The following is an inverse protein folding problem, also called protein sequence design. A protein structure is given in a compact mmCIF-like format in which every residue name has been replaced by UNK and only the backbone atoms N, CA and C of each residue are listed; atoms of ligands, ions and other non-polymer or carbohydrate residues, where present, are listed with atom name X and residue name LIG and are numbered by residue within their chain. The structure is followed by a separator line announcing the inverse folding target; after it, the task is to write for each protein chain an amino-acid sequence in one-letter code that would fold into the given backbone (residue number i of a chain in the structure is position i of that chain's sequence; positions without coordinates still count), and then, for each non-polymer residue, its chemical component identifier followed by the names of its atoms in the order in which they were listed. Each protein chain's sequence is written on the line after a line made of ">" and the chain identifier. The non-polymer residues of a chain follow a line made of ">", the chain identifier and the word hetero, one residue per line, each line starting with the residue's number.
data_IF_754750400085
#
_entry.id   IF_754750400085
#
_cell.length_a   1.000
_cell.length_b   1.000
_cell.length_c   1.000
_cell.angle_alpha   90.00
_cell.angle_beta   90.00
_cell.angle_gamma   90.00
#
_symmetry.space_group_name_H-M   'P 1'
#
loop_
_entity.id
_entity.type
_entity.pdbx_description
1 polymer ?
#
# COMPACT_ATOMS: atom_id res chain seq x y z
N UNK A 1 -54.05 57.17 -12.60
CA UNK A 1 -53.84 55.62 -12.93
C UNK A 1 -52.62 55.14 -11.69
N UNK A 2 -53.02 54.53 -10.83
CA UNK A 2 -52.16 54.06 -9.52
C UNK A 2 -51.88 53.02 -9.75
N UNK A 3 -50.62 52.63 -10.30
CA UNK A 3 -49.21 51.54 -10.26
C UNK A 3 -49.32 50.90 -8.91
N UNK A 4 -49.63 49.10 -8.84
CA UNK A 4 -49.08 48.78 -7.44
C UNK A 4 -47.82 47.54 -8.22
N UNK A 5 -47.06 48.38 -7.66
CA UNK A 5 -45.92 47.01 -7.25
C UNK A 5 -45.72 46.40 -6.42
N UNK A 6 -46.06 45.21 -6.73
CA UNK A 6 -45.45 44.35 -5.29
C UNK A 6 -44.09 43.98 -5.51
N UNK A 7 -43.46 43.84 -4.19
CA UNK A 7 -42.24 43.58 -3.97
C UNK A 7 -42.51 42.44 -3.78
N UNK A 8 -41.64 41.11 -4.49
CA UNK A 8 -41.66 40.24 -4.54
C UNK A 8 -40.45 40.03 -3.94
N UNK A 9 -40.40 39.17 -2.52
CA UNK A 9 -39.43 39.17 -1.83
C UNK A 9 -38.78 37.62 -2.32
N UNK A 10 -37.25 37.68 -2.63
CA UNK A 10 -36.46 36.73 -3.36
C UNK A 10 -36.71 35.93 -2.36
N UNK A 11 -37.00 34.33 -3.08
CA UNK A 11 -37.05 32.86 -2.79
C UNK A 11 -35.75 32.66 -1.76
N UNK A 12 -35.49 31.82 -0.87
CA UNK A 12 -34.26 31.40 -0.26
C UNK A 12 -34.08 30.55 -1.35
N UNK A 13 -34.48 29.91 -2.35
CA UNK A 13 -33.90 28.94 -3.53
C UNK A 13 -33.12 30.01 -4.23
N UNK A 14 -33.37 30.83 -4.43
CA UNK A 14 -32.80 31.72 -5.62
C UNK A 14 -31.47 32.26 -5.10
N UNK A 15 -31.70 32.61 -3.57
CA UNK A 15 -30.27 32.82 -2.60
C UNK A 15 -29.24 31.83 -2.65
N UNK A 16 -29.83 30.31 -2.06
CA UNK A 16 -29.21 29.43 -2.44
C UNK A 16 -28.45 28.83 -3.80
N UNK A 17 -28.64 29.00 -5.12
CA UNK A 17 -28.21 28.99 -6.04
C UNK A 17 -27.38 29.86 -6.51
N UNK A 18 -27.08 31.48 -6.27
CA UNK A 18 -26.46 32.24 -6.27
C UNK A 18 -25.31 31.89 -5.47
N UNK A 19 -25.05 31.32 -4.15
CA UNK A 19 -24.32 31.12 -3.43
C UNK A 19 -23.13 30.06 -3.81
N UNK A 20 -21.98 30.84 -3.87
CA UNK A 20 -20.94 30.21 -4.49
C UNK A 20 -20.56 28.92 -3.75
N UNK A 21 -20.89 27.80 -4.16
CA UNK A 21 -20.90 26.12 -2.95
C UNK A 21 -19.51 25.71 -3.37
N UNK A 22 -19.08 26.00 -4.71
CA UNK A 22 -17.49 24.84 -4.81
C UNK A 22 -16.16 25.23 -5.32
N UNK A 23 -15.56 24.69 -4.37
CA UNK A 23 -14.49 24.71 -4.57
C UNK A 23 -13.42 24.64 -5.50
N UNK A 24 -12.72 25.68 -6.07
CA UNK A 24 -11.82 25.26 -6.98
C UNK A 24 -10.93 23.97 -7.12
N UNK A 25 -11.05 23.59 -8.03
CA UNK A 25 -10.03 22.16 -7.96
C UNK A 25 -8.97 22.26 -7.64
N UNK A 26 -8.01 23.34 -7.52
CA UNK A 26 -6.62 23.38 -7.37
C UNK A 26 -7.09 23.68 -5.54
N UNK A 27 -7.67 24.07 -5.01
CA UNK A 27 -8.29 24.32 -3.48
C UNK A 27 -8.25 22.59 -3.36
N UNK A 28 -9.16 22.04 -3.56
CA UNK A 28 -9.55 20.82 -3.68
C UNK A 28 -8.46 19.73 -3.50
N UNK A 29 -7.56 19.73 -4.51
CA UNK A 29 -6.30 19.24 -4.73
C UNK A 29 -5.29 19.76 -3.83
N UNK A 30 -4.94 20.88 -3.06
CA UNK A 30 -4.15 20.69 -2.28
C UNK A 30 -4.70 20.08 -0.84
N UNK A 31 -6.07 20.87 -0.87
CA UNK A 31 -6.60 19.87 0.48
C UNK A 31 -6.60 18.66 0.46
N UNK A 32 -6.68 17.56 -0.47
CA UNK A 32 -6.26 16.30 -0.88
C UNK A 32 -4.84 15.85 -0.52
N UNK A 33 -4.11 16.55 -0.99
CA UNK A 33 -2.56 16.30 -0.59
C UNK A 33 -2.28 15.96 0.68
N UNK A 34 -2.70 17.93 1.20
CA UNK A 34 -2.38 17.92 2.74
C UNK A 34 -3.14 16.55 4.09
N UNK A 35 -4.46 16.18 2.98
CA UNK A 35 -5.16 15.47 3.95
C UNK A 35 -4.24 13.94 3.75
N UNK A 36 -3.81 13.68 2.47
CA UNK A 36 -2.75 12.84 2.62
C UNK A 36 -1.09 12.30 3.29
N UNK A 37 -0.79 13.80 3.37
CA UNK A 37 0.60 14.06 3.82
C UNK A 37 0.27 13.75 5.31
N UNK A 38 -0.87 14.34 6.08
CA UNK A 38 -1.30 13.88 7.60
C UNK A 38 -1.52 12.76 7.89
N UNK A 39 -1.64 11.55 7.18
CA UNK A 39 -2.01 10.05 7.14
C UNK A 39 -0.60 9.07 7.16
N UNK A 40 0.10 9.73 6.63
CA UNK A 40 1.74 8.97 6.09
C UNK A 40 2.81 8.75 7.40
N UNK A 41 2.44 9.20 8.13
CA UNK A 41 3.01 8.50 9.69
C UNK A 41 2.41 7.31 10.41
N UNK A 42 1.05 7.63 10.02
CA UNK A 42 0.12 6.47 10.66
C UNK A 42 0.19 4.97 9.57
N UNK A 43 0.68 5.42 7.79
CA UNK A 43 0.38 4.13 7.13
C UNK A 43 1.67 3.65 7.43
N UNK A 44 2.65 4.42 7.90
CA UNK A 44 4.32 3.76 7.37
C UNK A 44 4.23 2.72 9.01
N UNK A 45 3.56 3.46 10.02
CA UNK A 45 3.29 2.24 11.24
C UNK A 45 2.73 0.69 10.79
N UNK A 46 2.01 0.82 10.19
CA UNK A 46 0.95 -0.11 9.86
C UNK A 46 1.91 -1.17 8.93
N UNK A 47 2.39 -0.35 8.10
CA UNK A 47 3.26 -1.26 7.14
C UNK A 47 4.68 -1.52 7.90
N UNK A 48 5.00 -1.15 9.22
CA UNK A 48 6.32 -1.54 9.96
C UNK A 48 5.52 -3.05 11.06
N UNK A 49 4.49 -2.76 11.72
CA UNK A 49 3.49 -3.63 11.55
C UNK A 49 3.29 -4.87 10.96
N UNK A 50 2.99 -4.63 9.75
CA UNK A 50 2.67 -5.98 8.94
C UNK A 50 3.95 -6.66 8.14
N UNK A 51 5.30 -5.66 8.40
CA UNK A 51 6.79 -6.26 7.94
C UNK A 51 7.43 -7.34 9.28
N UNK A 52 6.74 -6.56 10.73
CA UNK A 52 7.06 -7.67 11.80
C UNK A 52 5.71 -8.50 11.51
N UNK A 53 4.85 -9.07 11.63
CA UNK A 53 4.10 -10.21 11.51
C UNK A 53 5.23 -10.68 10.55
N UNK A 54 4.95 -10.40 9.30
CA UNK A 54 5.88 -11.14 8.19
C UNK A 54 7.15 -11.83 8.94
N UNK A 55 7.59 -10.93 9.83
CA UNK A 55 9.09 -11.68 10.56
C UNK A 55 9.17 -13.04 11.50
N UNK A 56 7.66 -12.74 11.88
CA UNK A 56 7.45 -13.68 13.14
C UNK A 56 6.59 -14.99 12.71
N UNK A 57 6.41 -15.20 11.48
CA UNK A 57 5.59 -16.53 10.87
C UNK A 57 6.85 -17.26 10.83
N UNK A 58 6.58 -18.51 11.49
CA UNK A 58 7.79 -19.62 11.84
C UNK A 58 7.30 -20.83 10.63
N UNK A 59 8.10 -21.80 9.93
CA UNK A 59 7.99 -22.61 9.15
C UNK A 59 6.52 -23.73 10.10
N UNK A 60 5.99 -24.20 9.38
CA UNK A 60 4.93 -24.86 9.82
C UNK A 60 5.16 -26.16 10.08
N UNK A 61 4.70 -26.88 10.78
CA UNK A 61 4.86 -28.50 11.18
C UNK A 61 4.08 -29.23 10.66
N UNK A 62 3.05 -29.53 9.64
CA UNK A 62 2.08 -29.60 8.78
C UNK A 62 1.68 -28.65 8.09
N UNK A 63 1.01 -29.66 6.73
CA UNK A 63 0.85 -29.16 5.51
C UNK A 63 -0.53 -28.02 5.66
N UNK A 64 -1.11 -28.75 6.91
CA UNK A 64 -2.61 -27.65 6.85
C UNK A 64 -1.84 -26.38 7.69
N UNK A 65 -1.06 -26.55 8.26
CA UNK A 65 -0.57 -25.30 9.01
C UNK A 65 0.24 -24.75 7.97
N UNK A 66 0.65 -25.21 7.01
CA UNK A 66 0.99 -24.42 5.57
C UNK A 66 0.29 -23.43 4.56
N UNK A 67 -0.55 -23.83 4.51
CA UNK A 67 -2.03 -23.03 3.90
C UNK A 67 -2.20 -21.73 4.83
N UNK A 68 -2.47 -22.05 5.83
CA UNK A 68 -2.62 -21.05 6.95
C UNK A 68 -1.63 -20.06 7.27
N UNK A 69 -0.44 -20.68 7.24
CA UNK A 69 0.67 -19.38 6.94
C UNK A 69 0.77 -18.89 5.73
N UNK A 70 0.82 -19.49 4.72
CA UNK A 70 0.80 -18.49 3.60
C UNK A 70 -0.33 -17.94 3.13
N UNK A 71 -1.36 -18.21 3.81
CA UNK A 71 -2.55 -16.89 3.74
C UNK A 71 -2.26 -15.97 4.45
N UNK A 72 -1.48 -16.15 5.58
CA UNK A 72 -0.98 -15.01 6.98
C UNK A 72 0.14 -14.22 6.35
N UNK A 73 0.81 -14.67 5.67
CA UNK A 73 1.93 -13.98 4.75
C UNK A 73 1.23 -13.58 3.70
N UNK A 74 0.25 -13.97 2.97
CA UNK A 74 -0.05 -13.12 1.73
C UNK A 74 -0.88 -11.80 1.64
N UNK A 75 -1.56 -12.20 2.98
CA UNK A 75 -2.34 -10.77 3.59
C UNK A 75 -1.45 -9.87 4.30
N UNK A 76 -0.69 -10.14 5.52
CA UNK A 76 0.54 -9.15 5.30
C UNK A 76 1.04 -8.75 4.64
N UNK A 77 1.33 -9.51 3.46
CA UNK A 77 2.10 -8.59 2.62
C UNK A 77 0.95 -7.29 1.33
N UNK A 78 -0.11 -7.68 1.24
CA UNK A 78 -1.53 -6.87 0.52
C UNK A 78 -1.00 -5.71 1.75
N UNK A 79 -1.15 -5.90 2.67
CA UNK A 79 -1.25 -4.71 3.77
C UNK A 79 -0.23 -3.98 3.54
N UNK A 80 1.19 -4.58 3.07
CA UNK A 80 2.32 -3.53 3.22
C UNK A 80 1.82 -2.79 1.96
N UNK A 81 1.52 -2.98 0.95
CA UNK A 81 1.23 -3.03 -0.59
C UNK A 81 -0.06 -1.80 -0.49
N UNK A 82 -1.44 -1.79 0.22
CA UNK A 82 -1.99 -1.37 0.80
C UNK A 82 -1.58 0.31 1.31
N UNK A 83 -0.76 -0.15 2.31
CA UNK A 83 -0.29 1.01 2.87
C UNK A 83 1.04 1.81 2.55
N UNK A 84 1.55 1.41 1.68
CA UNK A 84 2.61 2.12 0.64
C UNK A 84 2.16 2.70 -0.17
N UNK A 85 1.22 2.74 -1.32
CA UNK A 85 0.74 3.07 -2.37
C UNK A 85 0.22 4.73 -2.27
N UNK A 86 -0.43 5.02 -1.59
CA UNK A 86 -0.82 6.29 -1.81
C UNK A 86 0.54 7.64 -1.34
N UNK A 87 1.58 6.51 -0.88
CA UNK A 87 2.97 7.56 -0.68
C UNK A 87 3.92 7.64 -1.27
N UNK A 88 3.82 6.98 -2.57
CA UNK A 88 4.89 6.94 -3.56
C UNK A 88 6.35 6.16 -2.84
N UNK A 89 6.08 5.03 -2.01
CA UNK A 89 7.06 4.35 -1.81
C UNK A 89 7.19 2.70 -2.65
N UNK A 90 7.41 3.43 -3.78
CA UNK A 90 7.32 2.36 -5.19
C UNK A 90 8.30 0.74 -5.19
N UNK A 91 9.13 0.98 -4.50
CA UNK A 91 10.01 0.40 -3.98
C UNK A 91 10.01 -0.65 -3.04
N UNK A 92 8.99 -0.46 -2.19
CA UNK A 92 8.60 -1.39 -0.60
C UNK A 92 7.66 -1.80 -1.46
N UNK A 93 6.41 -1.39 -2.30
CA UNK A 93 5.26 -1.95 -2.95
C UNK A 93 5.88 -2.91 -4.00
N UNK A 94 6.99 -2.86 -4.88
CA UNK A 94 7.31 -3.92 -6.02
C UNK A 94 7.84 -5.03 -5.04
N UNK A 95 8.35 -4.64 -4.31
CA UNK A 95 9.03 -5.62 -3.00
C UNK A 95 8.33 -6.54 -2.49
N UNK A 96 6.95 -6.10 -2.16
CA UNK A 96 6.04 -6.85 -1.52
C UNK A 96 5.07 -7.55 -2.46
N UNK A 97 5.00 -6.72 -3.47
CA UNK A 97 4.14 -7.54 -4.71
C UNK A 97 5.21 -8.61 -5.24
N UNK A 98 6.34 -8.79 -5.49
CA UNK A 98 7.23 -9.97 -5.75
C UNK A 98 7.24 -11.35 -4.30
N UNK A 99 6.73 -11.11 -3.10
CA UNK A 99 6.12 -11.89 -2.23
C UNK A 99 4.89 -12.98 -2.54
N UNK A 100 4.09 -12.03 -2.93
CA UNK A 100 2.68 -12.92 -3.65
C UNK A 100 2.80 -13.58 -4.95
N UNK A 101 3.68 -13.14 -5.54
CA UNK A 101 3.99 -13.76 -6.81
C UNK A 101 4.96 -15.30 -6.58
N UNK A 102 5.64 -15.05 -5.67
CA UNK A 102 6.12 -16.31 -4.84
C UNK A 102 5.11 -17.26 -4.13
N UNK A 103 4.05 -16.38 -3.24
CA UNK A 103 2.94 -17.50 -2.52
C UNK A 103 2.11 -18.07 -3.82
N UNK A 104 2.26 -17.43 -4.67
CA UNK A 104 1.01 -17.39 -5.80
C UNK A 104 1.60 -18.91 -6.73
N UNK A 105 2.70 -18.44 -7.03
CA UNK A 105 3.58 -19.70 -7.60
C UNK A 105 3.47 -21.16 -7.19
N UNK A 106 3.28 -20.98 -5.80
CA UNK A 106 3.19 -22.57 -4.61
C UNK A 106 1.61 -23.36 -5.81
N UNK A 107 2.71 -24.77 -5.62
CA UNK A 107 1.69 -25.97 -5.79
C UNK A 107 1.81 -27.18 -5.51
N UNK A 108 1.14 -28.25 -5.47
CA UNK A 108 1.36 -29.73 -4.72
C UNK A 108 2.59 -29.94 -5.39
N UNK A 109 2.46 -29.49 -6.65
CA UNK A 109 4.42 -30.43 -7.10
C UNK A 109 5.68 -29.46 -6.60
N UNK A 110 5.40 -28.30 -6.10
CA UNK A 110 6.45 -27.57 -5.73
C UNK A 110 6.43 -26.46 -4.43
N UNK A 111 6.40 -27.04 -2.96
CA UNK A 111 6.15 -26.79 -2.72
C UNK A 111 6.79 -25.04 -2.04
N UNK A 112 6.34 -24.39 -0.96
CA UNK A 112 6.96 -22.92 -0.95
C UNK A 112 8.02 -23.18 0.16
N UNK A 113 9.18 -22.37 -0.12
CA UNK A 113 10.43 -22.38 -0.09
C UNK A 113 10.00 -21.43 1.73
N UNK A 114 9.74 -21.48 2.81
CA UNK A 114 9.75 -21.40 4.19
C UNK A 114 10.85 -20.57 4.23
N UNK A 115 12.33 -20.37 3.99
CA UNK A 115 13.32 -20.13 4.38
C UNK A 115 13.28 -18.47 3.12
N UNK A 116 12.86 -17.97 2.31
CA UNK A 116 12.64 -16.92 1.56
C UNK A 116 11.79 -15.63 2.49
N UNK A 117 11.08 -16.18 3.58
CA UNK A 117 9.96 -15.44 4.10
C UNK A 117 10.53 -14.46 5.42
N UNK A 118 11.52 -15.27 5.67
CA UNK A 118 12.25 -13.88 7.06
C UNK A 118 13.44 -13.38 6.36
N UNK A 119 13.68 -13.47 4.94
CA UNK A 119 14.74 -12.95 4.08
C UNK A 119 14.25 -11.79 3.37
N UNK A 120 12.76 -11.69 3.10
CA UNK A 120 11.64 -10.59 2.51
C UNK A 120 11.46 -9.98 3.78
N UNK A 121 11.31 -10.33 5.16
CA UNK A 121 11.25 -9.47 6.17
C UNK A 121 12.54 -8.27 6.47
N UNK A 122 13.01 -9.25 6.70
CA UNK A 122 14.54 -8.55 6.48
C UNK A 122 14.36 -7.55 6.07
N UNK A 123 14.60 -7.65 4.26
CA UNK A 123 15.07 -7.02 3.54
C UNK A 123 14.27 -6.24 3.33
N UNK A 124 12.47 -6.06 3.16
CA UNK A 124 11.48 -4.75 3.68
C UNK A 124 12.06 -4.05 5.18
N UNK A 125 12.29 -4.51 6.05
CA UNK A 125 12.53 -3.68 6.58
C UNK A 125 14.09 -2.59 6.95
N UNK A 126 14.83 -3.26 5.98
CA UNK A 126 15.77 -2.60 5.64
C UNK A 126 15.26 -1.30 4.76
N UNK A 127 14.44 -1.81 3.81
CA UNK A 127 13.73 -1.10 3.29
C UNK A 127 13.08 0.33 3.83
N UNK A 128 12.81 0.16 4.35
CA UNK A 128 12.12 0.81 6.14
C UNK A 128 13.00 1.94 6.71
N UNK A 129 14.16 1.33 6.74
CA UNK A 129 14.92 1.94 7.52
C UNK A 129 15.70 2.80 7.12
N UNK A 130 15.79 2.50 5.49
CA UNK A 130 16.74 3.42 4.29
C UNK A 130 16.04 4.75 3.59
N UNK A 131 16.95 5.60 4.33
CA UNK A 131 16.56 7.19 3.78
C UNK A 131 15.80 7.38 2.49
N UNK A 132 15.23 8.17 1.87
CA UNK A 132 14.34 7.94 0.47
C UNK A 132 15.63 8.54 -0.38
N UNK A 133 16.72 9.27 -0.37
CA UNK A 133 17.85 10.01 -0.33
C UNK A 133 18.59 8.80 -1.22
N UNK A 134 19.07 7.68 -0.30
CA UNK A 134 19.74 7.22 -0.76
C UNK A 134 19.10 5.96 -1.77
N UNK A 135 18.79 6.57 -3.07
CA UNK A 135 18.18 5.52 -4.29
C UNK A 135 18.69 4.53 -4.57
N UNK A 136 20.10 4.48 -4.77
CA UNK A 136 21.22 3.51 -5.37
C UNK A 136 21.41 2.20 -3.53
N UNK A 137 20.85 2.41 -2.75
CA UNK A 137 20.88 1.16 -1.80
C UNK A 137 19.64 0.89 -2.07
N UNK A 138 18.50 1.32 -1.69
CA UNK A 138 17.34 1.14 -1.99
C UNK A 138 17.28 0.19 -3.64
N UNK A 139 17.85 0.31 -4.68
CA UNK A 139 17.74 -0.21 -5.68
C UNK A 139 18.82 -1.32 -5.93
N UNK A 140 19.67 -1.78 -5.40
CA UNK A 140 20.37 -2.41 -4.68
C UNK A 140 19.78 -3.96 -4.04
N UNK A 141 18.90 -3.50 -3.11
CA UNK A 141 17.91 -4.39 -2.00
C UNK A 141 17.01 -4.53 -3.06
N UNK A 142 16.39 -3.71 -3.55
CA UNK A 142 15.32 -4.24 -4.68
C UNK A 142 16.03 -5.58 -5.72
N UNK A 143 16.62 -4.85 -6.28
CA UNK A 143 17.49 -5.60 -7.48
C UNK A 143 17.87 -6.93 -7.25
N UNK A 144 18.44 -7.09 -5.97
CA UNK A 144 18.86 -8.54 -5.18
C UNK A 144 17.71 -9.50 -4.84
N UNK A 145 16.34 -8.64 -4.13
CA UNK A 145 15.24 -9.44 -4.22
C UNK A 145 14.38 -10.02 -5.28
N UNK A 146 14.25 -9.32 -6.67
CA UNK A 146 13.74 -9.15 -7.75
C UNK A 146 14.93 -10.69 -8.53
N UNK A 147 16.14 -10.59 -8.32
CA UNK A 147 17.15 -12.00 -8.40
C UNK A 147 16.59 -12.53 -8.32
N UNK A 148 16.22 -13.07 -6.61
CA UNK A 148 15.65 -13.96 -5.83
C UNK A 148 14.14 -14.64 -6.39
N UNK A 149 13.27 -13.58 -6.33
CA UNK A 149 12.02 -13.96 -7.03
C UNK A 149 12.29 -14.72 -8.79
N UNK A 150 13.44 -14.20 -9.34
CA UNK A 150 13.40 -14.95 -10.56
C UNK A 150 13.94 -15.95 -10.78
N UNK A 151 14.97 -16.24 -9.93
CA UNK A 151 15.89 -17.73 -9.62
C UNK A 151 14.57 -18.71 -9.03
N UNK A 152 13.82 -18.33 -7.51
CA UNK A 152 12.51 -19.15 -7.54
C UNK A 152 11.92 -19.85 -8.38
N UNK A 153 11.30 -18.78 -9.20
CA UNK A 153 9.99 -18.71 -10.18
C UNK A 153 10.66 -19.57 -11.35
N UNK A 154 12.09 -19.14 -11.73
CA UNK A 154 12.42 -20.45 -12.48
C UNK A 154 12.93 -22.08 -12.14
N UNK A 155 13.51 -21.88 -10.85
CA UNK A 155 13.26 -23.04 -10.24
C UNK A 155 11.97 -23.50 -10.42
N UNK A 156 11.20 -22.95 -10.38
CA UNK A 156 9.43 -23.50 -10.41
C UNK A 156 9.14 -23.89 -11.75
N UNK A 157 9.31 -23.48 -12.96
CA UNK A 157 9.17 -23.88 -14.04
C UNK A 157 9.63 -25.13 -14.65
#
# INVERSE_FOLDING_TARGET
>A
MTVITHARRASRLAKLIDTPGGVSIGTALAQAKSNLEALQPRSLEEVAKAVAELGAIQPPATPEDGDAALTTAYHAASRVIDAVGPFGLEDIRLAALGLCELIDATSADKPFDWRVLPVYAQSLQLLLSLPAEQTDARAKVRASLGEMVDRKLAQTG
#
